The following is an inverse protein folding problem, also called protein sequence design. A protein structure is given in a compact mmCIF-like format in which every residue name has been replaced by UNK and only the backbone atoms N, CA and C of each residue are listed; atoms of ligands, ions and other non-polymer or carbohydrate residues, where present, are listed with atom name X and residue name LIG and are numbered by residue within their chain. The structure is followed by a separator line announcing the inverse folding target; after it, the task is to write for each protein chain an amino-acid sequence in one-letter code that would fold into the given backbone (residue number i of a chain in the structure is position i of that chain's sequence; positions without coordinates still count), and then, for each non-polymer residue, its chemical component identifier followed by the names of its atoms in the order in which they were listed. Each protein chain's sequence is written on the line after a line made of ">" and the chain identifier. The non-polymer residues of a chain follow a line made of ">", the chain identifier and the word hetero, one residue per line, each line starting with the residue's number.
data_IF_425844448796
#
_entry.id   IF_425844448796
#
_cell.length_a   1.000
_cell.length_b   1.000
_cell.length_c   1.000
_cell.angle_alpha   90.00
_cell.angle_beta   90.00
_cell.angle_gamma   90.00
#
_symmetry.space_group_name_H-M   'P 1'
#
loop_
_entity.id
_entity.type
_entity.pdbx_description
1 polymer ?
#
# COMPACT_ATOMS: atom_id res chain seq x y z
N UNK A 1 2.68 -19.41 16.11
CA UNK A 1 2.67 -19.19 15.69
C UNK A 1 2.67 -18.25 15.80
N UNK A 2 3.07 -17.66 15.46
CA UNK A 2 3.13 -17.05 15.45
C UNK A 2 3.06 -15.93 15.54
N UNK A 3 2.92 -15.39 15.76
CA UNK A 3 2.21 -14.71 15.77
C UNK A 3 3.35 -13.90 14.66
N UNK A 4 3.04 -13.75 13.89
CA UNK A 4 3.44 -12.29 13.32
C UNK A 4 3.02 -11.41 12.70
N UNK A 5 3.31 -10.76 13.30
CA UNK A 5 2.43 -9.19 13.05
C UNK A 5 3.28 -8.40 12.14
N UNK A 6 2.76 -7.68 11.28
CA UNK A 6 2.97 -6.49 10.48
C UNK A 6 3.74 -6.73 9.27
N UNK A 7 5.52 -6.92 8.94
CA UNK A 7 5.75 -6.77 8.41
C UNK A 7 6.05 -8.48 7.85
N UNK A 8 6.01 -9.32 8.66
CA UNK A 8 6.73 -10.86 8.63
C UNK A 8 5.50 -11.40 7.66
N UNK A 9 4.18 -11.09 7.83
CA UNK A 9 2.97 -11.84 7.17
C UNK A 9 2.44 -11.08 6.27
N UNK A 10 3.64 -10.31 5.22
CA UNK A 10 3.23 -9.74 3.82
C UNK A 10 4.16 -10.35 2.96
N UNK A 11 3.59 -10.96 2.17
CA UNK A 11 4.42 -11.39 0.79
C UNK A 11 5.71 -9.86 0.17
N UNK A 12 6.57 -10.41 -0.32
CA UNK A 12 7.11 -9.45 -1.15
C UNK A 12 6.91 -8.51 -1.97
N UNK A 13 5.23 -8.98 -3.00
CA UNK A 13 4.55 -7.93 -3.41
C UNK A 13 3.82 -6.82 -2.28
N UNK A 14 3.42 -7.24 -1.69
CA UNK A 14 2.77 -6.56 -0.32
C UNK A 14 3.57 -5.78 -0.04
N UNK A 15 4.97 -5.69 0.59
CA UNK A 15 5.74 -5.01 0.81
C UNK A 15 6.29 -3.94 0.26
N UNK A 16 6.09 -4.13 -1.37
CA UNK A 16 6.88 -3.54 -2.48
C UNK A 16 5.31 -1.96 -2.11
N UNK A 17 4.32 -2.71 -2.13
CA UNK A 17 3.08 -1.80 -2.65
C UNK A 17 3.02 -1.10 -1.64
N UNK A 18 3.50 -1.51 0.15
CA UNK A 18 3.58 -0.44 0.73
C UNK A 18 4.58 0.23 1.01
N UNK A 19 5.55 0.16 0.45
CA UNK A 19 6.71 1.01 0.49
C UNK A 19 6.54 1.99 -0.42
N UNK A 20 5.90 1.37 -1.45
CA UNK A 20 5.33 2.62 -2.97
C UNK A 20 4.60 4.08 -2.05
N UNK A 21 3.37 3.29 -1.34
CA UNK A 21 2.18 3.84 -1.06
C UNK A 21 2.80 4.97 0.18
N UNK A 22 3.94 4.89 1.07
CA UNK A 22 4.48 5.52 1.95
C UNK A 22 5.71 6.52 1.75
N UNK A 23 6.28 6.01 -0.19
CA UNK A 23 6.55 7.16 -0.40
C UNK A 23 5.85 8.14 -1.07
N UNK A 24 5.01 7.69 -1.76
CA UNK A 24 4.09 8.68 -2.61
C UNK A 24 3.51 9.60 -1.52
N UNK A 25 2.93 8.75 -0.01
CA UNK A 25 2.44 9.90 1.15
C UNK A 25 3.30 11.00 1.71
N UNK A 26 4.79 10.88 1.56
CA UNK A 26 5.79 11.13 1.54
C UNK A 26 5.66 12.63 0.84
N UNK A 27 5.49 12.31 -0.39
CA UNK A 27 6.06 12.90 -1.57
C UNK A 27 4.34 14.32 -1.44
N UNK A 28 3.17 13.38 -1.97
CA UNK A 28 2.31 14.13 -2.02
C UNK A 28 1.12 14.16 -0.76
N UNK A 29 1.39 13.56 0.07
CA UNK A 29 0.31 13.61 1.19
C UNK A 29 -1.03 12.42 1.25
N UNK A 30 -0.56 11.51 0.21
CA UNK A 30 -1.34 10.49 -0.67
C UNK A 30 -0.87 9.84 -0.98
N UNK A 31 -1.38 8.41 -1.28
CA UNK A 31 -0.95 7.48 -2.98
C UNK A 31 -1.91 7.68 -3.26
N UNK A 32 -2.04 8.32 -4.62
CA UNK A 32 -2.69 7.55 -5.52
C UNK A 32 -2.44 6.56 -6.34
N UNK A 33 -3.80 6.09 -6.52
CA UNK A 33 -4.33 4.95 -7.50
C UNK A 33 -2.99 4.73 -8.81
N UNK A 34 -3.41 5.88 -9.60
CA UNK A 34 -2.41 6.22 -11.01
C UNK A 34 -1.17 5.99 -10.63
N UNK A 35 -0.50 6.69 -9.77
CA UNK A 35 0.99 6.90 -9.64
C UNK A 35 1.54 5.48 -8.40
N UNK A 36 0.50 4.75 -8.06
CA UNK A 36 0.91 3.81 -7.62
C UNK A 36 1.14 2.30 -8.25
N UNK A 37 0.34 2.69 -9.54
CA UNK A 37 0.55 1.90 -10.83
C UNK A 37 1.93 2.14 -11.53
N UNK A 38 2.65 2.98 -11.70
CA UNK A 38 3.55 3.68 -12.52
C UNK A 38 4.70 3.96 -11.41
N UNK A 39 4.60 3.66 -10.03
CA UNK A 39 5.81 3.88 -8.97
C UNK A 39 6.93 2.79 -9.44
N UNK A 40 7.98 3.66 -9.09
CA UNK A 40 9.65 2.16 -9.45
C UNK A 40 9.02 1.31 -9.00
N UNK A 41 8.59 0.92 -7.35
CA UNK A 41 8.48 -0.49 -6.80
C UNK A 41 7.74 -1.23 -7.36
N UNK A 42 6.77 -0.87 -8.22
CA UNK A 42 5.41 -1.80 -8.51
C UNK A 42 5.64 -2.14 -10.07
N UNK A 43 6.50 -1.62 -10.98
CA UNK A 43 6.45 -0.97 -12.08
C UNK A 43 6.26 -2.40 -13.17
N UNK A 44 7.16 -3.46 -11.62
CA UNK A 44 7.16 -5.31 -12.50
C UNK A 44 6.20 -5.86 -12.07
N UNK A 45 5.02 -4.79 -11.71
CA UNK A 45 3.44 -5.88 -11.11
C UNK A 45 2.85 -5.51 -12.37
N UNK A 46 1.82 -6.67 -11.86
CA UNK A 46 0.71 -6.36 -12.75
C UNK A 46 -0.27 -5.92 -11.96
N UNK A 47 -1.38 -4.89 -13.11
CA UNK A 47 -2.33 -3.95 -11.87
C UNK A 47 -3.18 -4.33 -11.04
N UNK A 48 -2.97 -5.64 -11.54
CA UNK A 48 -4.37 -6.78 -9.97
C UNK A 48 -3.15 -7.13 -9.70
N UNK A 49 -1.94 -7.42 -9.52
CA UNK A 49 -0.88 -7.70 -8.00
C UNK A 49 -0.96 -6.59 -7.13
N UNK A 50 -0.85 -5.51 -7.57
CA UNK A 50 -0.98 -3.84 -7.01
C UNK A 50 -2.37 -3.66 -6.29
N UNK A 51 -3.24 -4.11 -6.71
CA UNK A 51 -4.71 -3.70 -6.40
C UNK A 51 -4.94 -4.68 -5.16
N UNK A 52 -4.75 -6.24 -5.57
CA UNK A 52 -4.95 -7.14 -4.58
C UNK A 52 -3.97 -6.41 -2.99
N UNK A 53 -2.67 -6.32 -3.56
CA UNK A 53 -1.87 -6.09 -2.45
C UNK A 53 -2.34 -5.08 -1.66
N UNK A 54 -3.29 -4.05 -2.37
CA UNK A 54 -4.22 -2.78 -1.54
C UNK A 54 -5.05 -2.77 -0.48
N UNK A 55 -5.53 -3.90 -0.82
CA UNK A 55 -6.95 -4.27 -0.43
C UNK A 55 -6.50 -5.21 0.85
N UNK A 56 -5.46 -6.03 0.48
CA UNK A 56 -4.93 -6.70 1.43
C UNK A 56 -4.31 -5.69 2.91
N UNK A 57 -3.74 -4.90 2.21
CA UNK A 57 -3.39 -4.08 3.51
C UNK A 57 -4.21 -2.96 4.11
N UNK A 58 -5.11 -2.51 3.28
CA UNK A 58 -6.39 -2.64 3.76
C UNK A 58 -6.78 -3.31 5.10
N UNK A 59 -7.33 -4.47 4.39
CA UNK A 59 -7.65 -5.60 5.39
C UNK A 59 -6.98 -5.49 6.72
N UNK A 60 -5.37 -5.38 6.79
CA UNK A 60 -4.69 -5.66 7.48
C UNK A 60 -4.03 -3.91 8.68
N UNK A 61 -4.90 -3.33 8.11
CA UNK A 61 -4.88 -2.19 8.51
C UNK A 61 -3.65 -1.60 9.12
N UNK A 62 -2.74 -1.41 7.57
CA UNK A 62 -1.66 -1.18 7.19
C UNK A 62 -1.88 0.32 6.70
N UNK A 63 -2.79 0.13 5.78
CA UNK A 63 -3.21 1.37 4.63
C UNK A 63 -4.57 1.70 5.25
N UNK A 64 -4.86 3.07 4.75
CA UNK A 64 -6.42 2.91 4.77
C UNK A 64 -6.69 4.06 3.59
N UNK A 65 -7.61 4.45 3.16
CA UNK A 65 -8.41 5.23 2.17
C UNK A 65 -8.29 6.71 2.81
N UNK A 66 -8.13 7.61 1.79
CA UNK A 66 -8.05 8.93 2.32
C UNK A 66 -9.66 9.24 2.13
N UNK A 67 -10.17 9.97 3.19
CA UNK A 67 -11.69 10.06 3.63
C UNK A 67 -11.89 11.26 2.70
N UNK A 68 -12.08 12.17 1.93
CA UNK A 68 -11.98 13.03 0.91
C UNK A 68 -11.65 12.65 -0.60
N UNK A 69 -11.05 11.65 -0.98
CA UNK A 69 -10.82 11.78 -2.51
C UNK A 69 -10.49 10.01 -2.34
N UNK A 70 -11.51 9.87 -3.47
CA UNK A 70 -11.24 8.29 -4.11
C UNK A 70 -10.06 7.79 -4.81
N UNK A 71 -9.35 6.61 -4.49
CA UNK A 71 -7.87 6.07 -4.76
C UNK A 71 -7.11 6.94 -4.64
N UNK A 72 -7.04 7.29 -3.56
CA UNK A 72 -6.08 7.92 -2.47
C UNK A 72 -5.83 7.14 -1.59
N UNK A 73 -4.57 6.16 -0.98
CA UNK A 73 -4.80 5.88 0.32
C UNK A 73 -3.40 6.73 1.17
N UNK A 74 -3.75 6.67 2.30
CA UNK A 74 -2.61 7.33 3.42
C UNK A 74 -1.77 5.82 4.39
N UNK A 75 -0.82 5.46 5.05
CA UNK A 75 -0.28 4.83 5.57
C UNK A 75 -0.96 5.15 6.85
N UNK A 76 -1.50 4.01 7.67
CA UNK A 76 -2.05 3.63 9.01
C UNK A 76 -1.80 4.91 10.21
N UNK A 77 -1.69 5.28 10.94
CA UNK A 77 -1.09 6.17 11.34
C UNK A 77 -1.00 4.91 13.06
N UNK A 78 -1.91 4.08 13.19
CA UNK A 78 -1.75 3.66 14.43
C UNK A 78 -1.12 2.36 13.97
N UNK A 79 -0.67 1.66 15.12
CA UNK A 79 -0.05 0.85 14.42
C UNK A 79 -0.08 0.36 15.19
#
# INVERSE_FOLDING_TARGET
>A
MEKDFGLNSLSEVERNVLYAIKDLEKENGAAKTGHLLTHEFTANMSRISVFRSIKTLEKLNKIKRHASKRGEYRISPSN
#
